data_IF_988533056722
#
_entry.id   IF_988533056722
#
_cell.length_a   1.000
_cell.length_b   1.000
_cell.length_c   1.000
_cell.angle_alpha   90.00
_cell.angle_beta   90.00
_cell.angle_gamma   90.00
#
_symmetry.space_group_name_H-M   'P 1'
#
loop_
_entity.id
_entity.type
_entity.pdbx_description
1 polymer ?
#
# COMPACT_ATOMS: atom_id res chain seq x y z
N UNK A 1 4.21 -7.41 17.24
CA UNK A 1 5.47 -7.16 16.50
C UNK A 1 5.71 -8.58 16.35
N UNK A 2 5.24 -8.74 14.77
CA UNK A 2 5.88 -10.00 14.27
C UNK A 2 7.36 -10.18 13.71
N UNK A 3 7.77 -10.98 15.00
CA UNK A 3 9.44 -11.69 14.59
C UNK A 3 9.90 -12.08 13.40
N UNK A 4 10.54 -11.57 12.80
CA UNK A 4 11.71 -11.93 11.85
C UNK A 4 10.92 -12.67 10.55
N UNK A 5 11.68 -12.09 9.68
CA UNK A 5 11.89 -11.84 7.80
C UNK A 5 10.40 -12.35 6.94
N UNK A 6 10.16 -12.41 6.27
CA UNK A 6 9.03 -13.05 5.44
C UNK A 6 9.79 -14.54 5.24
N UNK A 7 8.86 -15.00 6.09
CA UNK A 7 8.65 -16.63 6.01
C UNK A 7 9.27 -17.52 4.72
N UNK A 8 9.76 -16.78 3.63
CA UNK A 8 9.87 -17.81 2.40
C UNK A 8 9.50 -19.42 2.55
N UNK A 9 10.13 -19.89 3.66
CA UNK A 9 10.65 -21.07 3.23
C UNK A 9 9.15 -21.38 3.96
N UNK A 10 8.26 -21.30 4.76
CA UNK A 10 6.86 -21.14 5.22
C UNK A 10 5.72 -21.10 3.94
N UNK A 11 6.16 -20.06 3.38
CA UNK A 11 5.25 -19.99 2.01
C UNK A 11 5.78 -21.50 0.96
N UNK A 12 7.12 -21.94 0.31
CA UNK A 12 7.60 -22.93 -0.11
C UNK A 12 6.76 -23.69 -0.07
N UNK A 13 6.54 -24.16 1.34
CA UNK A 13 6.10 -25.74 2.09
C UNK A 13 4.38 -25.76 1.40
N UNK A 14 4.04 -24.53 0.85
CA UNK A 14 2.03 -24.73 0.75
C UNK A 14 2.09 -24.38 -0.39
N UNK A 15 3.23 -24.15 -1.55
CA UNK A 15 3.07 -24.18 -2.59
C UNK A 15 2.45 -25.09 -3.36
N UNK A 16 1.80 -25.89 -4.37
CA UNK A 16 1.04 -26.81 -4.84
C UNK A 16 2.20 -27.09 -6.41
N UNK A 17 3.28 -27.09 -6.48
CA UNK A 17 4.52 -27.51 -7.05
C UNK A 17 5.18 -28.71 -6.78
N UNK A 18 6.07 -29.46 -8.19
CA UNK A 18 6.85 -30.68 -7.84
C UNK A 18 7.97 -29.79 -7.49
N UNK A 19 8.76 -28.55 -7.32
CA UNK A 19 9.86 -28.41 -7.06
C UNK A 19 10.64 -28.10 -5.58
N UNK A 20 11.61 -28.68 -5.70
CA UNK A 20 12.54 -28.64 -4.34
C UNK A 20 12.22 -27.57 -3.44
N UNK A 21 11.45 -27.75 -2.00
CA UNK A 21 11.47 -26.43 -1.12
C UNK A 21 12.73 -25.47 -1.11
N UNK A 22 13.82 -26.02 -1.13
CA UNK A 22 15.32 -25.07 -1.40
C UNK A 22 15.08 -24.24 -2.80
N UNK A 23 14.47 -24.89 -4.31
CA UNK A 23 14.68 -24.35 -5.15
C UNK A 23 13.72 -22.73 -4.96
N UNK A 24 12.05 -23.61 -4.72
CA UNK A 24 11.10 -22.60 -4.07
C UNK A 24 11.39 -21.11 -3.43
N UNK A 25 12.29 -21.70 -2.22
CA UNK A 25 13.11 -20.22 -1.61
C UNK A 25 13.75 -19.47 -2.06
N UNK A 26 14.63 -19.98 -3.12
CA UNK A 26 15.61 -19.24 -4.04
C UNK A 26 14.74 -18.60 -5.30
N UNK A 27 13.65 -19.05 -5.66
CA UNK A 27 13.13 -18.60 -6.69
C UNK A 27 12.04 -17.12 -6.06
N UNK A 28 11.10 -17.49 -4.63
CA UNK A 28 10.89 -16.22 -4.01
C UNK A 28 12.30 -15.42 -3.95
N UNK A 29 13.01 -15.72 -2.71
CA UNK A 29 14.10 -14.68 -2.43
C UNK A 29 14.38 -13.65 -3.77
N UNK A 30 14.54 -14.51 -4.95
CA UNK A 30 15.24 -13.57 -6.32
C UNK A 30 14.35 -12.90 -6.24
N UNK A 31 12.77 -13.11 -6.68
CA UNK A 31 11.70 -12.37 -6.66
C UNK A 31 11.38 -11.14 -6.07
N UNK A 32 11.45 -11.28 -4.54
CA UNK A 32 10.97 -10.37 -3.58
C UNK A 32 12.23 -9.08 -3.38
N UNK A 33 13.60 -9.78 -4.46
CA UNK A 33 14.74 -8.84 -4.23
C UNK A 33 14.86 -8.08 -5.60
N UNK A 34 14.44 -8.60 -6.69
CA UNK A 34 14.51 -7.89 -7.50
C UNK A 34 13.75 -6.67 -8.49
N UNK A 35 14.75 -5.59 -8.51
CA UNK A 35 14.20 -4.36 -8.52
C UNK A 35 12.95 -4.11 -9.44
N UNK A 36 13.15 -4.66 -10.87
CA UNK A 36 12.05 -4.69 -12.00
C UNK A 36 10.92 -5.35 -11.62
N UNK A 37 10.47 -5.54 -10.22
CA UNK A 37 9.04 -5.60 -9.55
C UNK A 37 8.28 -4.38 -8.85
N UNK A 38 8.35 -3.61 -9.61
CA UNK A 38 7.94 -2.45 -9.71
C UNK A 38 6.35 -2.38 -8.78
N UNK A 39 5.69 -1.36 -8.03
CA UNK A 39 4.62 -1.44 -7.94
C UNK A 39 3.83 -1.51 -9.20
N UNK A 40 4.54 -0.18 -10.37
CA UNK A 40 3.55 -0.05 -11.57
C UNK A 40 2.87 -1.46 -12.26
N UNK A 41 3.92 -2.29 -12.17
CA UNK A 41 3.56 -3.22 -13.02
C UNK A 41 3.13 -4.38 -12.41
N UNK A 42 3.23 -4.66 -11.34
CA UNK A 42 2.39 -5.62 -10.20
C UNK A 42 1.45 -5.70 -9.77
N UNK A 43 0.98 -4.58 -9.60
CA UNK A 43 -0.29 -3.93 -8.47
C UNK A 43 -0.93 -3.07 -9.15
N UNK A 44 -0.56 -1.60 -9.41
CA UNK A 44 -0.81 -0.64 -10.45
C UNK A 44 -2.44 -0.62 -11.05
N UNK A 45 -2.15 -1.78 -11.68
CA UNK A 45 -3.17 -2.68 -13.14
C UNK A 45 -4.60 -2.93 -12.07
N UNK A 46 -4.46 -3.54 -11.37
CA UNK A 46 -5.31 -4.05 -10.23
C UNK A 46 -6.57 -3.28 -9.41
N UNK A 47 -5.39 -2.03 -9.25
CA UNK A 47 -5.72 -0.90 -8.40
C UNK A 47 -6.66 0.03 -9.33
N UNK A 48 -6.21 0.05 -10.53
CA UNK A 48 -6.82 1.15 -11.55
C UNK A 48 -8.23 0.44 -12.25
N UNK A 49 -8.38 -1.09 -12.11
CA UNK A 49 -9.30 -1.83 -12.51
C UNK A 49 -10.17 -1.60 -11.02
N UNK A 50 -9.91 -1.54 -9.88
CA UNK A 50 -10.48 -1.75 -8.64
C UNK A 50 -11.06 -0.32 -9.03
N UNK A 51 -10.64 0.71 -8.70
CA UNK A 51 -11.00 2.06 -8.96
C UNK A 51 -12.29 2.24 -9.57
N UNK A 52 -11.65 1.93 -11.36
CA UNK A 52 -12.93 1.98 -12.06
C UNK A 52 -14.29 1.71 -12.13
N UNK A 53 -14.12 0.26 -11.25
CA UNK A 53 -15.41 -0.07 -10.84
C UNK A 53 -16.14 0.22 -9.98
N UNK A 54 -15.58 0.97 -8.77
CA UNK A 54 -16.34 1.63 -8.18
C UNK A 54 -16.20 2.73 -8.03
N UNK A 55 -15.99 3.22 -9.51
CA UNK A 55 -16.35 4.81 -10.02
C UNK A 55 -17.67 5.29 -9.92
N UNK A 56 -18.37 4.28 -10.13
CA UNK A 56 -20.07 4.97 -10.55
C UNK A 56 -20.59 5.05 -8.72
N UNK A 57 -19.99 5.23 -8.17
CA UNK A 57 -20.48 5.69 -6.44
C UNK A 57 -19.24 6.65 -5.70
N UNK A 58 -19.56 7.52 -5.08
CA UNK A 58 -18.33 8.08 -3.98
C UNK A 58 -17.55 7.58 -3.48
N UNK A 59 -16.24 7.32 -4.07
CA UNK A 59 -14.76 6.95 -3.31
C UNK A 59 -14.57 7.15 -1.93
N UNK A 60 -14.79 6.28 -1.18
CA UNK A 60 -14.51 6.49 -0.13
C UNK A 60 -12.98 5.54 0.48
N UNK A 61 -11.92 6.87 0.66
CA UNK A 61 -10.28 6.50 0.84
C UNK A 61 -10.18 6.73 1.97
N UNK A 62 -9.43 6.23 2.66
CA UNK A 62 -9.09 6.12 4.34
C UNK A 62 -7.59 6.09 4.72
N UNK A 63 -6.35 7.01 4.48
CA UNK A 63 -4.89 7.13 4.95
C UNK A 63 -4.88 6.95 6.57
N UNK A 64 -3.95 5.76 6.89
CA UNK A 64 -3.56 5.20 8.10
C UNK A 64 -1.87 4.84 8.05
N UNK A 65 -1.28 5.12 9.11
CA UNK A 65 -0.38 5.02 9.26
C UNK A 65 -0.09 3.58 10.27
N UNK A 66 1.11 2.49 9.73
CA UNK A 66 1.92 1.36 10.72
C UNK A 66 3.07 1.32 10.53
N UNK A 67 3.39 0.77 12.04
CA UNK A 67 5.07 -0.23 11.62
C UNK A 67 4.92 -1.11 10.80
N UNK A 68 5.69 -1.14 10.09
CA UNK A 68 5.88 -2.63 8.80
C UNK A 68 7.25 -2.74 9.43
N UNK A 69 7.72 -4.19 9.34
CA UNK A 69 8.61 -5.10 9.65
C UNK A 69 9.80 -4.37 10.21
N UNK A 70 11.07 -4.86 10.36
CA UNK A 70 12.21 -3.79 11.18
C UNK A 70 12.56 -2.66 11.09
N UNK A 71 12.25 -1.70 11.73
CA UNK A 71 12.41 -0.35 11.75
C UNK A 71 11.80 0.40 10.52
N UNK A 72 10.61 0.25 9.93
CA UNK A 72 10.19 0.79 9.09
C UNK A 72 8.92 1.46 9.30
N UNK A 73 8.50 2.25 8.74
CA UNK A 73 7.01 3.07 8.96
C UNK A 73 6.17 2.49 7.46
N UNK A 74 4.65 2.64 7.52
CA UNK A 74 4.17 2.45 5.67
C UNK A 74 2.82 3.90 6.00
N UNK A 75 3.04 4.46 5.46
CA UNK A 75 1.86 5.68 5.18
C UNK A 75 1.03 5.20 4.20
N UNK A 76 -0.65 4.88 4.52
CA UNK A 76 -1.24 3.71 3.70
C UNK A 76 -2.51 4.47 3.12
N UNK A 77 -2.74 4.74 1.68
CA UNK A 77 -4.06 4.86 1.13
C UNK A 77 -5.01 3.58 1.03
N UNK A 78 -6.07 3.59 1.19
CA UNK A 78 -6.99 2.42 1.01
C UNK A 78 -8.54 2.87 0.34
N UNK A 79 -8.87 2.05 -0.12
CA UNK A 79 -10.09 2.75 -0.61
C UNK A 79 -10.92 1.23 0.02
N UNK A 80 -12.45 2.28 0.89
CA UNK A 80 -12.78 1.23 1.83
C UNK A 80 -14.35 0.58 1.34
N UNK A 81 -14.30 -0.89 0.80
CA UNK A 81 -15.27 -1.31 0.12
C UNK A 81 -15.76 -2.45 1.02
N UNK A 82 -17.06 -2.19 1.43
CA UNK A 82 -17.85 -3.53 2.14
C UNK A 82 -17.02 -3.65 3.29
N UNK A 83 -16.86 -2.88 4.11
CA UNK A 83 -16.15 -3.19 5.46
C UNK A 83 -14.57 -3.71 5.55
N UNK A 84 -13.85 -3.25 4.74
CA UNK A 84 -12.98 -3.66 4.45
C UNK A 84 -11.95 -2.78 3.42
N UNK A 85 -10.46 -2.35 4.18
CA UNK A 85 -10.02 -1.36 3.41
C UNK A 85 -8.88 -2.21 2.62
N UNK A 86 -9.05 -1.55 1.29
CA UNK A 86 -8.13 -2.41 0.45
C UNK A 86 -7.10 -1.06 -0.21
N UNK A 87 -5.73 -1.85 -0.04
CA UNK A 87 -4.68 -0.72 -0.58
C UNK A 87 -4.58 -0.22 -1.38
N UNK A 88 -4.68 0.82 -1.77
CA UNK A 88 -3.99 1.40 -3.00
C UNK A 88 -2.89 2.45 -3.53
N UNK A 89 -2.34 2.42 -2.40
CA UNK A 89 -1.02 3.03 -2.20
C UNK A 89 -0.66 3.45 -1.47
N UNK A 90 1.05 3.27 -1.23
CA UNK A 90 1.61 3.60 0.37
C UNK A 90 2.95 3.90 -0.03
N UNK A 91 3.50 4.07 0.94
CA UNK A 91 5.13 5.23 1.19
C UNK A 91 5.64 4.32 2.34
N UNK A 92 6.70 3.33 1.92
CA UNK A 92 7.64 2.73 3.49
C UNK A 92 8.81 3.58 3.36
N UNK A 93 8.81 4.11 5.10
CA UNK A 93 10.16 4.58 5.15
C UNK A 93 11.00 3.91 6.35
N UNK A 94 12.16 4.15 6.85
CA UNK A 94 13.03 3.51 7.52
C UNK A 94 12.66 4.31 9.13
N UNK A 95 12.57 3.49 10.22
CA UNK A 95 12.25 4.38 11.45
C UNK A 95 11.78 3.35 12.11
N UNK A 96 11.69 4.13 13.33
CA UNK A 96 11.76 3.15 14.90
C UNK A 96 10.63 3.36 15.36
N UNK A 97 9.85 4.45 15.23
CA UNK A 97 8.42 5.36 15.73
C UNK A 97 8.49 6.76 15.08
N UNK A 98 6.60 7.35 15.42
CA UNK A 98 6.72 8.05 15.43
C UNK A 98 6.07 9.14 13.97
N UNK A 99 5.08 9.85 14.08
CA UNK A 99 3.83 10.45 13.02
C UNK A 99 5.17 10.38 11.80
N UNK A 100 4.37 10.53 10.78
CA UNK A 100 5.01 10.52 8.97
C UNK A 100 5.37 12.30 9.13
N UNK A 101 6.34 12.55 8.73
CA UNK A 101 6.62 13.94 8.13
C UNK A 101 5.05 14.38 7.02
N UNK A 102 4.57 15.66 7.07
CA UNK A 102 3.53 16.06 6.48
C UNK A 102 3.83 16.07 5.12
N UNK A 103 4.94 16.30 4.59
CA UNK A 103 5.34 16.02 3.50
C UNK A 103 5.20 14.50 2.79
N UNK A 104 5.47 13.66 3.67
CA UNK A 104 4.94 12.29 3.14
C UNK A 104 3.63 12.37 2.84
N UNK A 105 2.13 12.60 3.43
CA UNK A 105 1.30 12.66 3.46
C UNK A 105 1.14 13.48 2.30
N UNK A 106 1.17 14.04 1.65
CA UNK A 106 1.13 15.30 0.31
C UNK A 106 1.42 14.19 -0.43
N UNK A 107 2.92 13.82 -0.45
CA UNK A 107 3.21 13.12 -1.94
C UNK A 107 2.36 11.90 -1.99
N UNK A 108 1.68 11.12 -0.72
CA UNK A 108 1.09 10.01 -1.00
C UNK A 108 -0.17 10.24 -1.57
N UNK A 109 -1.03 11.37 -1.35
CA UNK A 109 -2.12 11.76 -1.42
C UNK A 109 -2.02 12.32 -3.52
N UNK A 110 -1.03 13.11 -3.53
CA UNK A 110 -0.24 13.05 -4.89
C UNK A 110 -0.81 11.84 -6.00
N UNK A 111 0.03 11.03 -5.16
CA UNK A 111 0.11 9.64 -6.18
C UNK A 111 -1.13 9.03 -6.15
N UNK A 112 -1.69 9.20 -5.10
CA UNK A 112 -3.79 8.80 -5.17
C UNK A 112 -4.33 9.31 -5.96
N UNK A 113 -3.93 10.77 -6.06
CA UNK A 113 -4.68 11.60 -7.43
C UNK A 113 -4.45 11.24 -8.69
N UNK A 114 -3.70 10.79 -9.15
CA UNK A 114 -3.00 10.25 -10.41
C UNK A 114 -3.65 8.84 -10.88
N UNK A 115 -4.05 7.96 -9.75
CA UNK A 115 -4.52 6.90 -10.14
C UNK A 115 -6.24 6.65 -9.72
N UNK A 116 -6.41 7.78 -9.22
CA UNK A 116 -8.60 7.92 -8.88
C UNK A 116 -8.59 8.50 -10.06
N UNK A 117 -10.03 7.70 -10.83
CA UNK A 117 -10.40 8.00 -12.49
C UNK A 117 -11.22 9.84 -11.82
N UNK A 118 -11.04 10.21 -13.48
CA UNK A 118 -11.62 11.72 -13.16
C UNK A 118 -13.18 11.72 -13.35
N UNK A 119 -13.98 12.70 -12.63
CA UNK A 119 -14.88 13.04 -12.26
C UNK A 119 -15.40 12.37 -11.15
N UNK A 120 -14.89 11.72 -10.45
CA UNK A 120 -15.18 10.50 -9.39
C UNK A 120 -15.21 11.58 -7.83
N UNK A 121 -16.33 11.52 -7.22
CA UNK A 121 -16.61 12.29 -5.87
C UNK A 121 -15.42 10.96 -5.26
N UNK A 122 -15.05 11.81 -3.95
CA UNK A 122 -14.05 11.45 -3.31
C UNK A 122 -14.27 12.06 -1.54
N UNK A 123 -14.56 11.65 -0.92
CA UNK A 123 -14.44 11.11 0.52
C UNK A 123 -13.04 10.68 1.19
N UNK A 124 -12.52 11.80 1.68
CA UNK A 124 -10.93 11.72 2.37
C UNK A 124 -10.92 11.51 3.51
N UNK A 125 -10.69 10.11 4.39
CA UNK A 125 -10.55 10.13 6.12
C UNK A 125 -9.52 10.08 6.29
N UNK A 126 -8.98 10.98 7.44
CA UNK A 126 -7.50 10.17 8.20
C UNK A 126 -8.10 10.33 9.60
N UNK A 127 -7.36 10.15 10.48
CA UNK A 127 -7.25 10.44 11.58
C UNK A 127 -6.13 12.27 12.14
N UNK A 128 -6.38 12.13 13.61
CA UNK A 128 -5.48 13.16 13.95
C UNK A 128 -4.12 13.11 13.11
N UNK A 129 -3.58 12.53 12.86
CA UNK A 129 -2.25 12.33 12.20
C UNK A 129 -2.05 13.16 10.83
N UNK A 130 -3.35 13.38 10.04
CA UNK A 130 -3.66 13.61 9.15
C UNK A 130 -3.97 14.85 8.91
N UNK A 131 -4.16 15.96 10.03
CA UNK A 131 -4.18 17.50 10.59
C UNK A 131 -3.38 18.25 9.52
N UNK A 132 -2.56 18.01 8.34
CA UNK A 132 -1.68 19.29 8.16
C UNK A 132 -2.53 19.97 7.42
N UNK A 133 -2.20 21.35 7.31
CA UNK A 133 -2.72 22.42 6.40
C UNK A 133 -2.41 22.11 5.15
N UNK A 134 -1.23 22.00 4.63
CA UNK A 134 -1.19 21.42 3.53
C UNK A 134 -1.70 20.57 2.76
N UNK A 135 -1.72 19.30 3.74
CA UNK A 135 -2.34 17.79 3.14
C UNK A 135 -3.58 18.18 2.94
N UNK A 136 -4.37 18.71 3.62
CA UNK A 136 -6.08 19.69 3.32
C UNK A 136 -5.73 20.13 2.39
N UNK A 137 -5.30 20.87 2.03
CA UNK A 137 -4.90 21.84 0.84
C UNK A 137 -4.97 21.12 -0.57
N UNK A 138 -4.14 20.37 -1.04
CA UNK A 138 -3.89 19.12 -1.66
C UNK A 138 -5.12 18.33 -1.67
N UNK A 139 -5.91 17.90 -1.08
CA UNK A 139 -7.29 17.21 -1.06
C UNK A 139 -8.52 17.63 -1.09
N UNK A 140 -8.23 19.18 -1.04
CA UNK A 140 -8.96 20.31 -1.14
C UNK A 140 -10.22 20.59 -2.69
#
# INVERSE_FOLDING_TARGET
MGSNSAHLPKIAKKVPDNTEKESRVKRFSRWVNDERIEFECYYLPYVEALLASLAHRPLLLAIDGSEIGRGCLISMVSVIYEKRALPIAWIVVRGSKGHFPEETHVRLSEQVHDIVPEGCDVIFLGDGEFDGTTLQATIA
#
